data_IF_654054547505
#
_entry.id   IF_654054547505
#
_cell.length_a   1.000
_cell.length_b   1.000
_cell.length_c   1.000
_cell.angle_alpha   90.00
_cell.angle_beta   90.00
_cell.angle_gamma   90.00
#
_symmetry.space_group_name_H-M   'P 1'
#
loop_
_entity.id
_entity.type
_entity.pdbx_description
1 polymer ?
#
# COMPACT_ATOMS: atom_id res chain seq x y z
N UNK A 1 -11.68 -17.35 1.54
CA UNK A 1 -10.64 -16.49 1.60
C UNK A 1 -10.65 -15.51 2.57
N UNK A 2 -9.84 -15.68 3.40
CA UNK A 2 -9.73 -14.53 4.81
C UNK A 2 -9.71 -13.27 4.72
N UNK A 3 -10.05 -12.49 5.28
CA UNK A 3 -10.23 -10.84 5.16
C UNK A 3 -8.79 -10.28 5.41
N UNK A 4 -8.02 -9.10 4.85
CA UNK A 4 -6.87 -8.80 5.03
C UNK A 4 -6.78 -8.50 6.36
N UNK A 5 -5.61 -8.51 6.71
CA UNK A 5 -5.43 -8.56 8.03
C UNK A 5 -4.54 -6.70 8.05
N UNK A 6 -4.07 -6.06 7.42
CA UNK A 6 -3.71 -4.53 7.28
C UNK A 6 -4.49 -4.40 5.85
N UNK A 7 -4.45 -2.88 5.48
CA UNK A 7 -4.71 -2.40 4.78
C UNK A 7 -3.78 -1.03 4.79
N UNK A 8 -4.10 -0.53 3.26
CA UNK A 8 -3.09 1.27 3.07
C UNK A 8 -3.92 2.34 3.94
N UNK A 9 -2.98 2.81 4.77
CA UNK A 9 -3.73 4.28 5.38
C UNK A 9 -4.54 5.17 4.06
N UNK A 10 -4.92 5.68 4.38
CA UNK A 10 -5.73 6.99 3.47
C UNK A 10 -4.36 7.90 3.34
N UNK A 11 -3.12 8.32 4.02
CA UNK A 11 -2.65 9.03 4.07
C UNK A 11 -1.59 8.88 2.82
N UNK A 12 -1.15 7.58 3.03
CA UNK A 12 -0.74 6.69 1.60
C UNK A 12 -1.13 7.03 0.28
N UNK A 13 -2.65 6.67 0.29
CA UNK A 13 -3.09 6.63 -0.59
C UNK A 13 -3.58 8.36 -1.17
N UNK A 14 -3.48 8.94 -0.54
CA UNK A 14 -3.91 10.68 -1.05
C UNK A 14 -2.44 11.28 -1.68
N UNK A 15 -1.00 10.36 -0.83
CA UNK A 15 0.31 11.03 -1.04
C UNK A 15 0.47 10.38 -2.69
N UNK A 16 0.00 9.20 -2.43
CA UNK A 16 0.31 8.36 -3.91
C UNK A 16 -0.57 8.71 -4.94
N UNK A 17 -1.40 9.54 -4.97
CA UNK A 17 -2.45 10.46 -5.61
C UNK A 17 -1.90 10.99 -6.22
N UNK A 18 -1.72 12.24 -5.15
CA UNK A 18 -0.85 13.68 -5.33
C UNK A 18 0.54 13.66 -6.54
N UNK A 19 1.06 12.57 -6.27
CA UNK A 19 2.31 12.23 -7.33
C UNK A 19 1.93 12.50 -8.80
N UNK A 20 1.04 12.02 -9.21
CA UNK A 20 0.47 12.02 -10.57
C UNK A 20 0.98 11.05 -11.38
N UNK A 21 1.94 9.83 -10.38
CA UNK A 21 2.24 8.62 -11.27
C UNK A 21 1.21 7.57 -11.38
N UNK A 22 0.82 6.82 -12.69
CA UNK A 22 0.57 5.73 -12.77
C UNK A 22 0.79 4.42 -11.98
N UNK A 23 -0.22 3.52 -11.51
CA UNK A 23 0.03 2.29 -10.84
C UNK A 23 1.48 1.84 -11.10
N UNK A 24 1.41 1.56 -12.32
CA UNK A 24 2.74 0.71 -12.37
C UNK A 24 3.82 1.43 -12.17
N UNK A 25 4.36 2.73 -12.43
CA UNK A 25 5.35 3.62 -12.28
C UNK A 25 5.30 3.83 -10.43
N UNK A 26 4.20 3.79 -9.75
CA UNK A 26 4.68 3.27 -8.20
C UNK A 26 4.77 2.34 -7.69
N UNK A 27 4.48 1.02 -8.60
CA UNK A 27 4.91 -0.70 -8.25
C UNK A 27 6.02 -0.71 -8.48
N UNK A 28 6.80 0.39 -9.68
CA UNK A 28 8.36 0.05 -9.66
C UNK A 28 9.18 0.38 -8.65
N UNK A 29 8.84 1.52 -8.24
CA UNK A 29 9.44 2.64 -7.61
C UNK A 29 9.29 2.04 -5.74
N UNK A 30 8.53 0.71 -5.36
CA UNK A 30 8.17 0.10 -4.64
C UNK A 30 9.04 -1.05 -4.84
N UNK A 31 9.11 -1.81 -6.01
CA UNK A 31 9.90 -2.96 -6.08
C UNK A 31 8.58 -4.34 -6.08
N UNK A 32 7.33 -3.81 -6.51
CA UNK A 32 6.85 -5.00 -6.61
C UNK A 32 5.90 -4.94 -8.09
N UNK A 33 5.36 -6.13 -8.84
CA UNK A 33 4.06 -5.71 -9.43
C UNK A 33 3.19 -4.91 -9.89
N UNK A 34 3.26 -4.28 -10.78
CA UNK A 34 1.46 -3.74 -10.79
C UNK A 34 0.31 -4.03 -10.47
N UNK A 35 0.24 -5.88 -10.48
CA UNK A 35 -1.11 -6.73 -10.46
C UNK A 35 -1.15 -6.73 -8.69
N UNK A 36 0.28 -7.13 -7.85
CA UNK A 36 0.19 -6.88 -6.43
C UNK A 36 -0.25 -5.15 -5.72
N UNK A 37 0.61 -4.71 -6.11
CA UNK A 37 0.30 -3.41 -5.85
C UNK A 37 -1.39 -2.81 -5.84
N UNK A 38 -2.03 -3.25 -6.86
CA UNK A 38 -3.57 -2.80 -7.00
C UNK A 38 -4.19 -4.04 -6.25
N UNK A 39 -4.15 -4.84 -6.15
CA UNK A 39 -4.58 -6.14 -5.06
C UNK A 39 -4.43 -5.07 -3.37
N UNK A 40 -3.02 -4.81 -3.03
CA UNK A 40 -3.21 -4.03 -1.93
C UNK A 40 -3.48 -2.64 -1.69
N UNK A 41 -3.65 -2.27 -2.76
CA UNK A 41 -5.21 -0.80 -2.81
C UNK A 41 -6.35 -1.09 -3.06
N UNK A 42 -6.63 -2.01 -3.81
CA UNK A 42 -8.04 -2.01 -3.38
C UNK A 42 -8.50 -2.87 -1.94
N UNK A 43 -7.55 -3.08 -1.16
CA UNK A 43 -7.85 -3.71 0.10
C UNK A 43 -8.27 -5.41 -0.43
N UNK A 44 -7.84 -6.15 -1.08
CA UNK A 44 -8.26 -7.38 -1.73
C UNK A 44 -6.78 -8.16 -0.89
N UNK A 45 -5.64 -7.28 -0.63
CA UNK A 45 -3.99 -8.02 -0.12
C UNK A 45 -3.96 -7.34 1.11
N UNK A 46 -2.97 -8.13 1.82
CA UNK A 46 -2.55 -7.05 3.22
C UNK A 46 -1.42 -6.74 2.47
N UNK A 47 -0.90 -5.31 2.80
CA UNK A 47 0.55 -4.56 1.75
C UNK A 47 1.46 -6.09 3.26
N UNK A 48 2.74 -6.17 2.10
CA UNK A 48 3.86 -7.28 2.86
C UNK A 48 5.08 -6.47 3.63
N UNK A 49 5.80 -6.49 4.50
CA UNK A 49 7.07 -5.79 4.95
C UNK A 49 7.77 -5.57 3.74
N UNK A 50 7.71 -6.04 2.98
CA UNK A 50 8.77 -5.56 1.59
C UNK A 50 7.94 -4.18 0.88
N UNK A 51 6.30 -4.30 0.70
CA UNK A 51 5.95 -3.46 0.45
C UNK A 51 6.38 -2.21 1.05
N UNK A 52 5.94 -2.21 2.23
CA UNK A 52 6.18 -1.12 3.22
C UNK A 52 7.53 -0.62 3.12
N UNK A 53 8.71 -1.01 3.03
CA UNK A 53 9.86 -0.46 2.92
C UNK A 53 10.40 -0.29 1.87
N UNK A 54 9.84 -0.91 0.52
CA UNK A 54 9.64 -0.34 -0.67
C UNK A 54 9.62 1.22 -0.60
N UNK A 55 8.09 1.18 -0.12
CA UNK A 55 7.52 2.73 0.02
C UNK A 55 8.16 3.41 0.39
N UNK A 56 9.01 2.93 1.26
CA UNK A 56 9.54 4.27 1.82
C UNK A 56 11.05 4.73 1.75
N UNK A 57 11.61 3.58 1.17
CA UNK A 57 12.95 3.60 0.49
C UNK A 57 12.27 4.52 -1.01
N UNK A 58 11.36 4.46 -1.77
CA UNK A 58 11.17 5.41 -2.92
C UNK A 58 10.57 6.83 -2.58
N UNK A 59 10.57 7.31 -0.80
CA UNK A 59 9.83 8.26 -0.60
C UNK A 59 8.49 8.55 -0.66
N UNK A 60 7.47 7.58 -0.80
CA UNK A 60 6.19 7.61 -0.60
C UNK A 60 5.69 7.69 0.96
N UNK A 61 6.85 7.48 1.36
CA UNK A 61 6.35 7.49 2.68
C UNK A 61 7.53 7.59 3.84
N UNK A 62 7.05 8.34 5.13
CA UNK A 62 8.92 8.33 6.11
C UNK A 62 8.54 6.91 7.20
N UNK A 63 7.79 6.40 7.70
CA UNK A 63 7.49 5.60 8.26
C UNK A 63 6.57 4.52 8.22
N UNK A 64 6.31 3.08 9.00
CA UNK A 64 5.99 2.57 8.49
C UNK A 64 4.34 2.65 9.09
N UNK A 65 4.01 3.39 9.76
CA UNK A 65 2.74 3.75 10.31
C UNK A 65 2.06 4.67 9.09
N UNK A 66 2.77 5.25 8.58
CA UNK A 66 2.25 6.28 7.04
C UNK A 66 1.97 5.05 6.09
N UNK A 67 2.19 3.82 5.79
CA UNK A 67 2.04 3.24 4.79
C UNK A 67 0.72 2.84 5.32
N UNK A 68 0.53 1.74 6.32
CA UNK A 68 -0.35 0.28 6.56
C UNK A 68 -1.00 0.70 7.73
N UNK A 69 -2.18 0.25 8.09
CA UNK A 69 -2.59 0.28 9.34
C UNK A 69 -3.36 -0.94 9.40
N UNK A 70 -3.78 -1.44 10.41
CA UNK A 70 -5.03 -3.06 10.86
C UNK A 70 -5.58 -2.64 9.76
N UNK A 71 -6.41 -3.68 9.14
CA UNK A 71 -7.72 -3.46 8.50
C UNK A 71 -9.46 -3.66 9.86
N UNK A 72 -9.66 -2.58 9.69
CA UNK A 72 -11.12 -2.74 10.45
C UNK A 72 -11.82 -4.34 10.24
N UNK A 73 -11.61 -5.26 10.92
CA UNK A 73 -12.27 -6.00 10.62
C UNK A 73 -14.07 -5.66 11.26
N UNK A 74 -14.81 -5.42 10.29
CA UNK A 74 -15.88 -5.34 10.62
C UNK A 74 -16.86 -6.78 11.37
N UNK A 75 -16.46 -6.97 12.52
CA UNK A 75 -17.36 -7.51 13.22
C UNK A 75 -18.48 -7.56 12.96
N UNK A 76 -19.40 -8.92 12.20
CA UNK A 76 -20.68 -8.82 11.79
C UNK A 76 -21.69 -9.83 12.70
#
# INVERSE_FOLDING_TARGET
MGQPQAQLTKEFLDRVASTGLTDSAIAAAIGVTRQYYSQVKLGKTSPSVAFIVGAIRAGLAKNFSEVAEPAQSIAA
#
